data_IF_139787896340
#
_entry.id   IF_139787896340
#
_cell.length_a   1.000
_cell.length_b   1.000
_cell.length_c   1.000
_cell.angle_alpha   90.00
_cell.angle_beta   90.00
_cell.angle_gamma   90.00
#
_symmetry.space_group_name_H-M   'P 1'
#
loop_
_entity.id
_entity.type
_entity.pdbx_description
1 polymer ?
#
# COMPACT_ATOMS: atom_id res chain seq x y z
N UNK A 1 15.92 -3.37 -10.60
CA UNK A 1 16.08 -4.21 -11.55
C UNK A 1 15.97 -4.13 -12.74
N UNK A 2 14.55 -4.87 -13.38
CA UNK A 2 14.44 -4.40 -14.88
C UNK A 2 14.66 -3.33 -15.60
N UNK A 3 14.11 -2.20 -14.79
CA UNK A 3 14.65 -0.77 -15.59
C UNK A 3 16.19 -0.53 -15.70
N UNK A 4 17.16 -1.41 -14.86
CA UNK A 4 18.43 -1.08 -14.83
C UNK A 4 19.09 -2.27 -16.12
N UNK A 5 18.49 -3.45 -15.90
CA UNK A 5 18.62 -4.73 -17.25
C UNK A 5 18.26 -3.66 -18.62
N UNK A 6 17.00 -2.57 -18.95
CA UNK A 6 17.52 -2.25 -19.95
C UNK A 6 17.96 -0.84 -20.49
N UNK A 7 19.08 -0.44 -18.99
CA UNK A 7 20.21 0.79 -19.38
C UNK A 7 19.69 1.89 -18.45
N UNK A 8 18.30 1.93 -17.95
CA UNK A 8 18.05 3.18 -16.45
C UNK A 8 19.08 3.10 -15.94
N UNK A 9 19.69 4.58 -15.56
CA UNK A 9 20.79 5.11 -14.45
C UNK A 9 20.11 4.93 -12.94
N UNK A 10 20.85 5.10 -11.67
CA UNK A 10 20.17 4.93 -10.36
C UNK A 10 19.65 6.13 -10.66
N UNK A 11 19.97 7.18 -10.87
CA UNK A 11 19.26 8.64 -11.27
C UNK A 11 17.90 8.59 -11.78
N UNK A 12 17.98 8.09 -12.54
CA UNK A 12 16.23 8.36 -13.33
C UNK A 12 15.54 7.04 -12.78
N UNK A 13 15.88 6.37 -11.97
CA UNK A 13 15.32 5.46 -11.08
C UNK A 13 14.31 6.00 -9.95
N UNK A 14 15.58 6.81 -9.26
CA UNK A 14 15.23 7.68 -8.11
C UNK A 14 14.09 8.70 -8.50
N UNK A 15 14.50 9.64 -9.59
CA UNK A 15 13.51 10.38 -10.04
C UNK A 15 11.89 9.91 -10.71
N UNK A 16 12.13 8.75 -11.02
CA UNK A 16 11.22 7.78 -11.52
C UNK A 16 10.15 7.22 -10.08
N UNK A 17 10.58 6.64 -9.10
CA UNK A 17 10.06 6.44 -7.80
C UNK A 17 9.59 7.69 -7.09
N UNK A 18 9.89 8.50 -7.25
CA UNK A 18 9.72 9.82 -6.20
C UNK A 18 8.46 9.84 -6.65
N UNK A 19 8.18 10.17 -7.94
CA UNK A 19 6.85 11.00 -8.80
C UNK A 19 5.84 9.49 -8.90
N UNK A 20 6.06 8.21 -8.02
CA UNK A 20 4.68 7.18 -8.23
C UNK A 20 3.29 7.72 -7.43
N UNK A 21 2.27 7.58 -8.19
CA UNK A 21 1.13 7.93 -7.31
C UNK A 21 0.77 6.08 -7.17
N UNK A 22 0.26 6.45 -5.96
CA UNK A 22 -0.40 4.92 -5.04
C UNK A 22 -1.77 5.11 -5.98
N UNK A 23 -2.38 3.43 -6.57
CA UNK A 23 -3.25 3.55 -7.17
C UNK A 23 -4.64 3.47 -6.24
N UNK A 24 -5.76 3.48 -7.00
CA UNK A 24 -7.05 3.33 -5.56
C UNK A 24 -7.26 1.72 -5.70
N UNK A 25 -7.47 1.89 -4.12
CA UNK A 25 -7.76 0.53 -3.47
C UNK A 25 -6.54 -0.09 -3.08
N UNK A 26 -5.34 0.09 -3.24
CA UNK A 26 -4.07 -1.01 -3.24
C UNK A 26 -3.20 0.34 -2.29
N UNK A 27 -3.36 0.62 -0.45
CA UNK A 27 -2.55 1.11 0.13
C UNK A 27 -2.70 2.72 -0.56
N UNK A 28 -3.98 2.99 -0.83
CA UNK A 28 -3.90 4.53 -1.14
C UNK A 28 -4.16 5.32 0.33
N UNK A 29 -3.32 6.21 -0.04
CA UNK A 29 -3.34 6.89 1.20
C UNK A 29 -4.53 8.42 0.98
N UNK A 30 -5.41 8.06 1.69
CA UNK A 30 -6.20 9.53 2.23
C UNK A 30 -6.52 10.12 3.48
N UNK A 31 -6.05 11.40 3.11
CA UNK A 31 -5.69 12.43 4.40
C UNK A 31 -7.28 13.10 4.62
N UNK A 32 -7.58 12.57 6.05
CA UNK A 32 -8.93 12.84 6.32
C UNK A 32 -9.50 14.24 7.29
N UNK A 33 -8.60 14.71 7.81
CA UNK A 33 -8.03 15.87 8.56
C UNK A 33 -6.15 15.71 9.36
N UNK A 34 -5.88 17.32 9.69
CA UNK A 34 -4.66 16.70 10.60
C UNK A 34 -4.33 15.61 11.51
N UNK A 35 -3.63 14.85 11.12
CA UNK A 35 -2.65 13.61 11.95
C UNK A 35 -3.90 12.35 11.67
N UNK A 36 -4.99 12.48 11.10
CA UNK A 36 -6.03 11.15 10.61
C UNK A 36 -5.48 11.00 9.32
N UNK A 37 -4.79 9.38 8.69
CA UNK A 37 -4.76 8.99 7.54
C UNK A 37 -5.75 7.23 7.78
N UNK A 38 -6.28 7.60 6.46
CA UNK A 38 -6.56 6.75 5.95
C UNK A 38 -6.10 6.21 4.77
N UNK A 39 -5.80 4.51 5.22
CA UNK A 39 -5.52 3.74 3.89
C UNK A 39 -6.75 2.81 2.88
N UNK A 40 -6.48 3.30 2.21
CA UNK A 40 -7.98 2.47 1.40
C UNK A 40 -7.03 1.01 0.49
N UNK A 41 -7.44 0.25 1.15
CA UNK A 41 -6.78 -1.41 0.28
C UNK A 41 -8.12 -2.15 0.22
N UNK A 42 -9.32 -1.31 -0.52
CA UNK A 42 -10.86 -1.88 -0.50
C UNK A 42 -10.45 -3.40 -1.92
N UNK A 43 -9.52 -2.94 -2.94
CA UNK A 43 -9.53 -3.59 -3.79
C UNK A 43 -9.33 -5.15 -3.73
N UNK A 44 -8.56 -5.79 -2.98
CA UNK A 44 -8.53 -7.43 -2.71
C UNK A 44 -8.52 -8.00 -1.70
N UNK A 45 -9.06 -8.68 -1.04
CA UNK A 45 -8.69 -9.50 0.63
C UNK A 45 -8.02 -10.57 0.07
N UNK A 46 -6.86 -11.33 0.59
CA UNK A 46 -6.40 -12.71 0.52
C UNK A 46 -5.39 -12.74 1.60
N UNK A 47 -5.07 -13.72 2.40
CA UNK A 47 -4.65 -14.01 2.95
C UNK A 47 -2.98 -13.22 3.70
N UNK A 48 -2.20 -13.16 1.63
CA UNK A 48 -1.38 -12.71 1.88
C UNK A 48 -1.71 -11.16 2.03
N UNK A 49 -2.33 -10.77 1.13
CA UNK A 49 -2.54 -8.97 1.21
C UNK A 49 -3.14 -8.52 2.85
N UNK A 50 -3.64 -9.09 3.30
CA UNK A 50 -4.10 -9.08 4.40
C UNK A 50 -3.40 -9.04 5.80
N UNK A 51 -2.23 -10.31 5.50
CA UNK A 51 -0.84 -10.01 6.21
C UNK A 51 -0.38 -8.77 6.34
N UNK A 52 0.19 -8.90 5.04
CA UNK A 52 0.71 -7.26 4.97
C UNK A 52 0.01 -6.18 5.28
N UNK A 53 -1.41 -5.65 4.94
CA UNK A 53 -1.72 -4.52 5.84
C UNK A 53 -1.50 -3.95 6.94
N UNK A 54 -1.64 -5.48 7.92
CA UNK A 54 -1.32 -5.81 9.06
C UNK A 54 0.01 -5.05 9.28
N UNK A 55 0.81 -5.29 8.67
CA UNK A 55 2.52 -4.80 8.86
C UNK A 55 2.27 -3.64 8.41
N UNK A 56 1.92 -2.72 7.40
CA UNK A 56 1.93 -1.58 6.97
C UNK A 56 1.09 -0.55 8.07
N UNK A 57 -0.16 -1.15 8.65
CA UNK A 57 -0.70 -0.42 9.99
C UNK A 57 0.04 -0.06 10.80
N UNK A 58 0.86 -1.41 11.33
CA UNK A 58 1.53 -1.35 12.77
C UNK A 58 3.10 -0.28 12.36
N UNK A 59 3.55 -0.06 11.91
CA UNK A 59 4.10 1.06 11.45
C UNK A 59 3.42 2.33 11.61
N UNK A 60 2.67 2.50 11.26
CA UNK A 60 1.83 3.84 11.16
C UNK A 60 1.98 4.94 12.93
N UNK A 61 2.02 5.62 12.65
CA UNK A 61 2.24 6.58 14.01
C UNK A 61 0.49 6.41 14.43
N UNK A 62 0.38 7.04 15.72
CA UNK A 62 -0.69 7.34 16.73
C UNK A 62 -2.18 6.28 17.01
N UNK A 63 -2.66 6.07 16.78
CA UNK A 63 -3.76 5.25 17.25
C UNK A 63 -4.10 4.57 15.99
N UNK A 64 -3.95 2.84 16.21
CA UNK A 64 -4.25 2.32 14.83
C UNK A 64 -5.57 1.63 14.68
N UNK A 65 -6.03 1.11 13.55
CA UNK A 65 -7.35 0.85 13.79
C UNK A 65 -7.78 0.16 12.08
N UNK A 66 -7.80 -1.19 12.02
CA UNK A 66 -8.03 -2.20 10.99
C UNK A 66 -9.54 -2.29 11.07
N UNK A 67 -9.97 -2.28 9.76
CA UNK A 67 -11.63 -2.29 9.68
C UNK A 67 -11.03 -3.46 8.25
N UNK A 68 -12.06 -4.23 8.50
CA UNK A 68 -11.88 -5.29 7.34
C UNK A 68 -13.11 -5.81 7.29
N UNK A 69 -13.45 -6.70 5.96
CA UNK A 69 -14.55 -7.23 5.62
C UNK A 69 -13.88 -8.68 5.39
N UNK A 70 -14.92 -9.73 4.98
CA UNK A 70 -14.81 -10.96 4.97
C UNK A 70 -13.12 -11.57 3.31
N UNK A 71 -12.65 -12.02 3.58
CA UNK A 71 -11.97 -12.61 2.72
C UNK A 71 -12.10 -13.20 1.28
N UNK A 72 -12.42 -13.00 0.29
CA UNK A 72 -12.87 -14.00 -1.05
C UNK A 72 -12.05 -15.19 -1.14
N UNK A 73 -11.32 -15.25 -0.67
CA UNK A 73 -10.21 -16.65 -0.84
C UNK A 73 -9.91 -17.62 -0.09
N UNK A 74 -10.74 -17.80 0.93
CA UNK A 74 -11.05 -18.34 1.81
C UNK A 74 -12.01 -19.63 1.10
N UNK A 75 -11.41 -20.45 0.14
CA UNK A 75 -12.24 -21.80 0.01
C UNK A 75 -12.75 -22.40 0.72
N UNK A 76 -13.56 -23.32 0.78
CA UNK A 76 -14.01 -24.58 1.76
C UNK A 76 -13.11 -24.95 2.66
#
# INVERSE_FOLDING_TARGET
ALSMSVGATLDAIKAGLANLKAVPGRLFPIQLAENQLLLDDSYNANVGSMTAAVQVLAEMPGYRVLVVGDMAELGE
#
